data_IF_795256279028
#
_entry.id   IF_795256279028
#
_cell.length_a   1.000
_cell.length_b   1.000
_cell.length_c   1.000
_cell.angle_alpha   90.00
_cell.angle_beta   90.00
_cell.angle_gamma   90.00
#
_symmetry.space_group_name_H-M   'P 1'
#
loop_
_entity.id
_entity.type
_entity.pdbx_description
1 polymer ?
#
# COMPACT_ATOMS: atom_id res chain seq x y z
N UNK A 1 60.12 12.45 11.42
CA UNK A 1 58.94 12.78 10.54
C UNK A 1 58.50 14.35 11.28
N UNK A 2 58.57 14.84 9.91
CA UNK A 2 58.35 16.46 10.20
C UNK A 2 56.57 16.54 10.56
N UNK A 3 56.26 16.89 11.08
CA UNK A 3 54.66 17.37 11.35
C UNK A 3 54.52 17.57 9.92
N UNK A 4 55.01 18.02 8.90
CA UNK A 4 54.08 18.38 8.07
C UNK A 4 53.43 17.01 7.40
N UNK A 5 54.25 16.34 7.53
CA UNK A 5 54.19 14.40 6.83
C UNK A 5 52.93 14.03 7.58
N UNK A 6 52.63 13.44 8.83
CA UNK A 6 51.45 13.71 9.43
C UNK A 6 50.53 14.09 9.31
N UNK A 7 50.62 15.49 9.15
CA UNK A 7 49.32 15.92 8.90
C UNK A 7 48.63 15.88 7.63
N UNK A 8 49.63 15.46 6.35
CA UNK A 8 49.28 15.73 5.27
C UNK A 8 48.68 13.79 5.07
N UNK A 9 49.47 12.62 5.91
CA UNK A 9 49.09 11.52 5.84
C UNK A 9 47.01 11.45 6.50
N UNK A 10 47.00 11.99 7.47
CA UNK A 10 45.79 12.24 8.52
C UNK A 10 44.73 12.88 7.34
N UNK A 11 45.35 13.92 6.81
CA UNK A 11 43.90 14.62 5.33
C UNK A 11 44.45 13.77 4.65
N UNK A 12 44.80 12.87 4.01
CA UNK A 12 44.98 11.97 2.83
C UNK A 12 44.02 10.84 3.14
N UNK A 13 43.75 10.06 4.66
CA UNK A 13 43.66 9.17 5.39
C UNK A 13 41.90 9.65 5.29
N UNK A 14 41.87 10.90 5.91
CA UNK A 14 40.16 11.26 6.20
C UNK A 14 39.31 11.78 5.04
N UNK A 15 40.19 11.75 3.97
CA UNK A 15 39.73 12.57 2.12
C UNK A 15 39.21 11.19 1.69
N UNK A 16 40.45 9.85 1.98
CA UNK A 16 39.72 8.50 2.00
C UNK A 16 38.34 7.81 1.93
N UNK A 17 38.38 7.99 3.87
CA UNK A 17 37.50 7.87 4.76
C UNK A 17 36.47 8.43 4.53
N UNK A 18 36.13 9.57 4.31
CA UNK A 18 34.99 10.23 3.41
C UNK A 18 34.62 9.81 2.12
N UNK A 19 35.57 9.51 0.81
CA UNK A 19 34.77 9.17 0.17
C UNK A 19 34.16 7.75 0.18
N UNK A 20 34.96 7.38 1.08
CA UNK A 20 34.20 5.44 1.27
C UNK A 20 32.77 5.55 2.30
N UNK A 21 32.44 6.45 3.17
CA UNK A 21 31.47 7.00 3.63
C UNK A 21 30.32 7.33 2.42
N UNK A 22 30.88 8.43 2.01
CA UNK A 22 30.09 9.33 0.59
C UNK A 22 28.97 8.10 -0.36
N UNK A 23 29.94 7.22 -0.55
CA UNK A 23 29.66 6.17 -1.96
C UNK A 23 28.72 5.19 -0.96
N UNK A 24 29.07 4.67 0.62
CA UNK A 24 28.31 4.04 1.01
C UNK A 24 26.81 4.63 1.53
N UNK A 25 26.91 5.74 1.61
CA UNK A 25 25.46 6.62 1.57
C UNK A 25 25.07 6.80 0.63
N UNK A 26 25.42 7.16 -0.13
CA UNK A 26 24.91 7.11 -1.30
C UNK A 26 24.06 5.91 -2.27
N UNK A 27 24.83 5.14 -2.04
CA UNK A 27 24.28 3.48 -2.21
C UNK A 27 22.98 3.26 -1.25
N UNK A 28 23.11 3.47 -0.08
CA UNK A 28 21.99 3.39 0.66
C UNK A 28 20.73 4.36 0.70
N UNK A 29 20.89 5.17 -0.03
CA UNK A 29 20.17 6.43 -0.29
C UNK A 29 19.39 5.81 -1.52
N UNK A 30 19.86 5.69 -2.64
CA UNK A 30 19.54 5.14 -4.29
C UNK A 30 18.51 3.97 -3.93
N UNK A 31 19.53 2.75 -3.04
CA UNK A 31 18.17 1.93 -2.67
C UNK A 31 17.09 2.42 -2.36
N UNK A 32 17.10 3.20 -0.99
CA UNK A 32 15.56 3.72 -0.44
C UNK A 32 15.22 4.14 -1.73
N UNK A 33 15.32 4.80 -2.33
CA UNK A 33 14.75 6.03 -3.52
C UNK A 33 14.07 5.53 -4.49
N UNK A 34 14.53 3.68 -4.77
CA UNK A 34 14.66 2.98 -6.00
C UNK A 34 13.01 2.24 -5.13
N UNK A 35 13.69 2.00 -3.99
CA UNK A 35 12.22 1.01 -3.19
C UNK A 35 11.08 1.67 -2.67
N UNK A 36 11.23 3.18 -2.13
CA UNK A 36 10.13 4.09 -2.43
C UNK A 36 9.16 4.19 -4.01
N UNK A 37 10.13 4.39 -5.15
CA UNK A 37 9.35 4.42 -5.95
C UNK A 37 8.03 3.04 -6.84
N UNK A 38 9.45 1.73 -6.47
CA UNK A 38 8.19 1.05 -6.46
C UNK A 38 6.72 1.07 -5.43
N UNK A 39 7.00 1.32 -4.36
CA UNK A 39 5.85 1.28 -3.61
C UNK A 39 4.62 2.33 -4.33
N UNK A 40 5.05 3.35 -4.32
CA UNK A 40 4.04 4.29 -4.77
C UNK A 40 3.87 3.76 -6.59
N UNK A 41 4.60 3.23 -7.44
CA UNK A 41 4.19 2.25 -8.78
C UNK A 41 2.44 1.54 -7.86
N UNK A 42 3.26 0.24 -7.17
CA UNK A 42 2.36 -0.39 -6.43
C UNK A 42 1.05 0.08 -5.87
N UNK A 43 1.39 1.18 -5.01
CA UNK A 43 -0.12 1.48 -4.60
C UNK A 43 -0.98 2.21 -5.23
N UNK A 44 -0.26 3.06 -6.55
CA UNK A 44 -1.11 3.26 -7.54
C UNK A 44 -1.77 2.50 -8.51
N UNK A 45 -1.34 1.68 -8.80
CA UNK A 45 -1.50 0.05 -9.33
C UNK A 45 -2.97 -0.22 -8.64
N UNK A 46 -2.87 -0.26 -7.52
CA UNK A 46 -3.87 -0.64 -6.84
C UNK A 46 -5.26 0.37 -6.85
N UNK A 47 -4.59 1.54 -6.55
CA UNK A 47 -5.81 2.42 -6.69
C UNK A 47 -6.23 2.71 -8.22
N UNK A 48 -6.06 2.68 -9.26
CA UNK A 48 -6.21 2.41 -10.40
C UNK A 48 -7.46 1.08 -10.68
N UNK A 49 -6.92 0.05 -10.07
CA UNK A 49 -8.08 -0.66 -9.93
C UNK A 49 -9.27 -1.05 -9.32
N UNK A 50 -8.52 -0.61 -8.36
CA UNK A 50 -10.01 -0.03 -7.17
C UNK A 50 -11.00 1.38 -8.03
N UNK A 51 -10.68 2.11 -8.74
CA UNK A 51 -11.52 3.30 -9.74
C UNK A 51 -12.11 2.85 -10.58
N UNK A 52 -11.02 1.42 -11.24
CA UNK A 52 -11.73 0.95 -12.42
C UNK A 52 -13.04 0.11 -11.75
N UNK A 53 -12.99 -0.82 -11.06
CA UNK A 53 -13.35 -1.36 -10.35
C UNK A 53 -15.12 -1.08 -10.09
N UNK A 54 -15.15 0.48 -9.62
CA UNK A 54 -15.97 1.12 -9.30
C UNK A 54 -17.02 1.68 -10.66
N UNK A 55 -15.68 2.16 -11.82
CA UNK A 55 -16.42 2.47 -12.76
C UNK A 55 -17.17 1.31 -13.41
N UNK A 56 -16.86 0.35 -13.39
CA UNK A 56 -17.71 -1.24 -13.86
C UNK A 56 -18.61 -1.51 -13.24
N UNK A 57 -18.47 -1.13 -12.08
CA UNK A 57 -19.82 -1.58 -10.89
C UNK A 57 -20.89 -0.58 -11.74
N UNK A 58 -20.57 0.38 -11.83
CA UNK A 58 -21.81 1.62 -12.40
C UNK A 58 -22.52 0.99 -13.69
N UNK A 59 -21.21 0.65 -14.53
CA UNK A 59 -21.44 1.14 -16.14
C UNK A 59 -22.64 -0.80 -16.05
N UNK A 60 -22.19 -2.06 -15.23
CA UNK A 60 -23.08 -3.58 -14.70
C UNK A 60 -24.76 -2.69 -14.32
N UNK A 61 -24.56 -1.85 -12.96
CA UNK A 61 -26.08 -1.04 -12.58
C UNK A 61 -26.65 -1.04 -13.68
N UNK A 62 -25.94 0.17 -14.70
CA UNK A 62 -27.37 1.10 -15.05
C UNK A 62 -27.60 -0.29 -16.33
N UNK A 63 -27.12 -1.17 -16.96
CA UNK A 63 -27.77 -2.16 -17.79
C UNK A 63 -29.12 -2.58 -17.40
N UNK A 64 -30.52 -2.20 -17.77
CA UNK A 64 -31.72 -2.47 -17.67
C UNK A 64 -32.13 -3.82 -17.66
N UNK A 65 -31.59 -4.93 -18.34
CA UNK A 65 -31.77 -6.17 -18.73
C UNK A 65 -30.87 -7.02 -18.39
N UNK A 66 -30.51 -7.18 -16.75
CA UNK A 66 -29.67 -7.99 -16.11
C UNK A 66 -29.15 -9.29 -17.01
N UNK A 67 -30.19 -10.02 -17.83
CA UNK A 67 -30.23 -11.23 -18.47
C UNK A 67 -29.66 -10.85 -20.21
N UNK A 68 -29.20 -9.70 -20.48
CA UNK A 68 -29.11 -9.50 -21.60
C UNK A 68 -27.55 -10.19 -21.83
N UNK A 69 -26.95 -9.61 -23.41
CA UNK A 69 -25.68 -10.30 -23.28
C UNK A 69 -24.50 -8.70 -23.30
N UNK A 70 -25.26 -7.58 -22.56
CA UNK A 70 -24.64 -6.49 -22.69
C UNK A 70 -24.68 -6.67 -20.94
N UNK A 71 -25.35 -7.39 -20.14
CA UNK A 71 -25.17 -7.29 -18.68
C UNK A 71 -24.15 -8.43 -18.70
N UNK A 72 -23.85 -9.63 -19.03
CA UNK A 72 -22.68 -10.47 -18.82
C UNK A 72 -21.46 -10.14 -19.39
N UNK A 73 -21.49 -9.45 -20.65
CA UNK A 73 -20.07 -8.33 -20.83
C UNK A 73 -19.54 -7.24 -19.47
N UNK A 74 -20.25 -6.81 -19.08
CA UNK A 74 -20.06 -5.54 -18.17
C UNK A 74 -19.83 -6.70 -16.86
N UNK A 75 -20.97 -7.92 -16.19
CA UNK A 75 -20.43 -8.74 -15.18
C UNK A 75 -18.72 -8.96 -15.19
N UNK A 76 -18.36 -9.60 -16.51
CA UNK A 76 -17.25 -10.17 -16.90
C UNK A 76 -16.08 -8.77 -16.93
N UNK A 77 -16.33 -7.86 -17.10
CA UNK A 77 -15.63 -6.62 -17.08
C UNK A 77 -15.30 -6.18 -15.68
N UNK A 78 -16.30 -6.02 -15.28
CA UNK A 78 -16.12 -6.27 -13.37
C UNK A 78 -15.61 -7.24 -12.62
N UNK A 79 -15.75 -8.47 -12.85
CA UNK A 79 -15.17 -9.30 -12.19
C UNK A 79 -13.43 -9.76 -12.69
N UNK A 80 -13.32 -9.10 -14.03
CA UNK A 80 -12.12 -8.61 -13.97
C UNK A 80 -11.23 -7.79 -13.45
N UNK A 81 -11.83 -7.34 -12.74
CA UNK A 81 -10.95 -5.81 -11.68
C UNK A 81 -11.12 -6.51 -10.51
N UNK A 82 -12.14 -7.44 -10.25
CA UNK A 82 -11.87 -8.27 -8.79
C UNK A 82 -11.05 -9.34 -8.50
N UNK A 83 -10.79 -10.35 -10.20
CA UNK A 83 -9.07 -11.01 -10.07
C UNK A 83 -8.24 -10.17 -10.07
N UNK A 84 -7.93 -8.94 -10.42
CA UNK A 84 -7.03 -8.23 -10.47
C UNK A 84 -6.35 -7.33 -9.06
N UNK A 85 -7.74 -7.13 -8.15
CA UNK A 85 -7.68 -6.72 -7.18
C UNK A 85 -6.91 -7.79 -6.01
N UNK A 86 -7.45 -9.29 -6.08
CA UNK A 86 -7.32 -10.08 -5.72
C UNK A 86 -5.60 -10.61 -5.32
N UNK A 87 -5.15 -10.45 -6.76
CA UNK A 87 -3.29 -10.10 -7.13
C UNK A 87 -2.51 -9.26 -6.08
N UNK A 88 -3.28 -8.22 -5.69
CA UNK A 88 -2.73 -7.06 -5.28
C UNK A 88 -2.75 -6.98 -3.72
N UNK A 89 -3.97 -7.54 -3.01
CA UNK A 89 -4.67 -7.26 -1.88
C UNK A 89 -4.07 -8.74 -0.88
N UNK A 90 -3.86 -8.75 0.05
CA UNK A 90 -3.46 -9.84 1.01
C UNK A 90 -5.31 -10.46 1.63
N UNK A 91 -5.55 -11.50 1.41
CA UNK A 91 -6.69 -12.30 2.01
C UNK A 91 -6.26 -12.54 3.50
N UNK A 92 -5.29 -12.55 3.85
CA UNK A 92 -4.85 -12.65 5.29
C UNK A 92 -5.51 -11.92 6.09
N UNK A 93 -5.36 -10.11 5.80
CA UNK A 93 -5.88 -8.88 6.45
C UNK A 93 -7.36 -9.21 6.11
N UNK A 94 -8.45 -9.07 7.25
CA UNK A 94 -9.92 -8.74 7.45
C UNK A 94 -10.38 -7.57 7.14
N UNK A 95 -9.81 -6.60 6.28
CA UNK A 95 -10.57 -5.34 5.49
C UNK A 95 -10.19 -5.91 4.07
N UNK A 96 -9.55 -6.11 3.55
CA UNK A 96 -8.61 -6.98 2.33
C UNK A 96 -9.55 -7.52 2.28
N UNK A 97 -10.26 -9.11 2.93
CA UNK A 97 -11.07 -10.19 2.96
C UNK A 97 -12.25 -9.60 2.22
N UNK A 98 -12.48 -8.29 3.42
CA UNK A 98 -13.91 -8.15 3.56
C UNK A 98 -14.33 -7.52 2.21
N UNK A 99 -13.11 -6.55 1.62
CA UNK A 99 -13.63 -5.75 0.58
C UNK A 99 -13.60 -6.80 -0.49
N UNK A 100 -12.63 -7.60 -0.98
CA UNK A 100 -12.91 -8.48 -2.11
C UNK A 100 -14.23 -9.38 -2.12
N UNK A 101 -14.80 -9.65 -0.98
CA UNK A 101 -15.91 -10.65 -0.62
C UNK A 101 -17.20 -9.33 -1.00
N UNK A 102 -17.20 -8.08 -0.73
CA UNK A 102 -17.88 -7.09 -1.07
C UNK A 102 -18.36 -6.84 -2.58
N UNK A 103 -16.73 -7.00 -3.51
CA UNK A 103 -16.45 -6.77 -4.78
C UNK A 103 -17.38 -7.71 -5.36
N UNK A 104 -16.63 -9.53 -4.98
CA UNK A 104 -17.41 -10.54 -5.58
C UNK A 104 -18.89 -9.96 -5.55
N UNK A 105 -19.24 -9.88 -4.36
CA UNK A 105 -21.01 -9.93 -3.98
C UNK A 105 -21.99 -8.96 -4.96
N UNK A 106 -21.22 -8.16 -5.37
CA UNK A 106 -21.75 -6.73 -5.67
C UNK A 106 -22.78 -7.31 -7.19
N UNK A 107 -21.65 -7.74 -8.00
CA UNK A 107 -22.82 -8.03 -9.34
C UNK A 107 -23.94 -9.25 -9.15
N UNK A 108 -24.34 -9.84 -7.66
CA UNK A 108 -25.13 -11.10 -7.66
C UNK A 108 -25.72 -10.57 -7.12
N UNK A 109 -25.83 -9.60 -6.02
CA UNK A 109 -26.85 -8.58 -5.56
C UNK A 109 -27.42 -7.56 -6.22
N UNK A 110 -26.89 -7.03 -7.12
CA UNK A 110 -27.85 -5.75 -8.00
C UNK A 110 -28.41 -6.24 -9.54
N UNK A 111 -28.17 -7.41 -9.50
CA UNK A 111 -28.54 -8.47 -10.35
C UNK A 111 -30.00 -8.69 -10.31
N UNK A 112 -30.29 -8.49 -8.76
CA UNK A 112 -31.91 -8.90 -8.39
C UNK A 112 -32.51 -8.13 -7.72
N UNK A 113 -32.18 -6.60 -7.65
CA UNK A 113 -32.44 -5.66 -6.84
C UNK A 113 -33.30 -4.48 -7.90
N UNK A 114 -34.37 -4.26 -7.19
CA UNK A 114 -35.35 -3.51 -8.20
C UNK A 114 -34.98 -1.97 -7.90
N UNK A 115 -34.87 -0.96 -8.70
CA UNK A 115 -33.92 0.06 -8.11
C UNK A 115 -32.39 0.28 -8.00
N UNK A 116 -31.63 -0.58 -8.85
CA UNK A 116 -30.55 -1.43 -8.25
C UNK A 116 -29.53 0.31 -8.22
N UNK A 117 -29.77 1.32 -9.37
CA UNK A 117 -28.93 2.59 -9.53
C UNK A 117 -28.93 3.01 -8.26
N UNK A 118 -30.34 3.56 -7.62
CA UNK A 118 -30.67 4.33 -6.58
C UNK A 118 -29.50 3.88 -4.95
N UNK A 119 -29.99 2.31 -5.00
CA UNK A 119 -29.54 1.42 -3.46
C UNK A 119 -27.92 1.65 -3.68
N UNK A 120 -27.38 1.21 -5.32
CA UNK A 120 -25.47 1.40 -5.29
C UNK A 120 -25.04 2.78 -5.44
N UNK A 121 -25.66 3.70 -5.79
CA UNK A 121 -25.79 5.88 -5.38
C UNK A 121 -25.12 6.24 -3.83
N UNK A 122 -26.25 4.92 -3.24
CA UNK A 122 -26.06 5.26 -1.99
C UNK A 122 -25.06 4.25 -1.25
N UNK A 123 -24.99 3.09 -1.30
CA UNK A 123 -23.75 2.40 -0.74
C UNK A 123 -22.35 2.98 -1.84
N UNK A 124 -22.26 3.17 -2.64
CA UNK A 124 -21.14 3.83 -3.28
C UNK A 124 -19.97 4.27 -2.80
N UNK A 125 -20.46 5.26 -2.02
CA UNK A 125 -19.65 6.30 -0.71
C UNK A 125 -18.83 5.20 0.61
N UNK A 126 -19.94 4.26 0.71
CA UNK A 126 -19.52 3.42 1.78
C UNK A 126 -17.68 2.39 1.00
N UNK A 127 -18.61 1.85 0.10
CA UNK A 127 -17.63 0.81 -0.58
C UNK A 127 -16.27 1.87 -0.76
N UNK A 128 -16.20 2.65 -1.28
CA UNK A 128 -15.22 3.79 -1.27
C UNK A 128 -14.38 4.33 -0.03
N UNK A 129 -15.12 3.97 0.78
CA UNK A 129 -14.74 4.72 2.40
C UNK A 129 -13.82 2.99 2.62
N UNK A 130 -14.04 1.90 2.37
CA UNK A 130 -14.04 1.01 2.72
C UNK A 130 -12.27 0.67 1.79
N UNK A 131 -12.16 1.00 0.40
CA UNK A 131 -11.45 0.64 -0.56
C UNK A 131 -10.12 2.00 0.44
N UNK A 132 -10.72 3.05 0.62
CA UNK A 132 -9.43 3.97 1.46
C UNK A 132 -8.85 3.34 2.30
N UNK A 133 -9.33 2.91 3.72
CA UNK A 133 -9.01 1.94 4.24
C UNK A 133 -8.28 0.91 4.04
N UNK A 134 -8.40 0.34 3.08
CA UNK A 134 -7.23 -0.91 2.57
C UNK A 134 -6.31 -0.18 1.70
N UNK A 135 -6.34 0.56 1.27
CA UNK A 135 -5.17 1.60 0.73
C UNK A 135 -4.21 2.00 1.91
N UNK A 136 -4.78 2.71 3.16
CA UNK A 136 -4.29 3.18 3.60
C UNK A 136 -3.32 2.33 4.66
N UNK A 137 -3.88 1.10 4.77
CA UNK A 137 -3.43 -0.41 5.80
C UNK A 137 -2.31 -0.82 4.97
N UNK A 138 -2.49 -0.78 3.64
CA UNK A 138 -1.60 -1.64 2.60
C UNK A 138 -0.69 -0.36 2.69
N UNK A 139 -0.76 0.95 2.24
CA UNK A 139 0.29 1.75 2.66
C UNK A 139 1.35 2.08 3.67
N UNK A 140 0.50 1.98 5.18
CA UNK A 140 1.13 1.40 5.89
C UNK A 140 2.24 0.41 5.89
N UNK A 141 1.88 -0.88 5.55
CA UNK A 141 2.65 -1.94 5.87
C UNK A 141 3.97 -1.64 4.72
N UNK A 142 3.47 -1.42 3.49
CA UNK A 142 4.79 -0.78 2.84
C UNK A 142 5.45 -0.13 3.15
N UNK A 143 5.38 0.73 3.75
CA UNK A 143 6.29 1.96 3.89
C UNK A 143 6.60 1.45 5.63
N UNK A 144 6.31 0.50 6.35
CA UNK A 144 6.84 0.40 7.73
C UNK A 144 7.75 -1.00 7.35
N UNK A 145 7.36 -1.75 6.24
CA UNK A 145 7.78 -3.16 6.25
C UNK A 145 6.95 -4.39 6.89
N UNK A 146 7.19 -5.76 6.04
CA UNK A 146 6.61 -6.39 6.84
C UNK A 146 6.89 -6.87 8.26
N UNK A 147 7.97 -7.10 8.79
CA UNK A 147 8.52 -7.29 10.09
C UNK A 147 7.96 -5.95 11.22
N UNK A 148 7.74 -4.87 10.88
CA UNK A 148 7.61 -3.59 11.41
C UNK A 148 5.83 -3.51 11.46
N UNK A 149 5.41 -3.83 10.46
CA UNK A 149 3.68 -3.73 10.37
C UNK A 149 3.20 -5.08 11.20
N UNK A 150 4.08 -6.02 11.38
CA UNK A 150 3.73 -7.35 11.79
C UNK A 150 3.33 -7.06 13.55
N UNK A 151 4.58 -6.33 13.52
CA UNK A 151 4.91 -6.08 15.25
C UNK A 151 3.65 -4.87 15.77
N UNK A 152 3.46 -3.94 15.10
CA UNK A 152 2.40 -2.41 15.05
C UNK A 152 1.00 -3.25 15.13
N UNK A 153 1.01 -4.27 14.14
CA UNK A 153 -0.86 -4.89 13.88
C UNK A 153 -0.79 -5.45 15.35
N UNK A 154 0.51 -6.75 15.92
CA UNK A 154 -0.40 -7.34 17.14
C UNK A 154 -0.37 -6.39 18.43
N UNK A 155 0.67 -4.83 18.40
CA UNK A 155 -0.13 -4.09 19.86
C UNK A 155 -1.71 -3.80 19.44
N UNK A 156 -1.58 -3.02 17.89
CA UNK A 156 -2.98 -2.91 17.76
C UNK A 156 -3.84 -3.63 18.31
N UNK A 157 -3.57 -5.26 18.13
CA UNK A 157 -4.69 -6.02 18.65
C UNK A 157 -5.03 -6.33 20.32
N UNK A 158 -3.77 -5.97 20.55
CA UNK A 158 -3.30 -6.06 22.24
C UNK A 158 -3.98 -4.59 22.70
N UNK A 159 -4.32 -3.73 21.99
CA UNK A 159 -5.01 -2.61 22.88
C UNK A 159 -4.04 -1.24 23.35
N UNK A 160 -2.95 -2.01 23.22
CA UNK A 160 -1.54 -1.21 23.57
C UNK A 160 -1.59 0.44 23.15
N UNK A 161 -1.24 1.49 24.74
CA UNK A 161 -1.43 3.04 24.00
C UNK A 161 -0.19 3.38 22.76
N UNK A 162 -1.05 4.34 22.16
CA UNK A 162 -0.55 4.76 20.61
C UNK A 162 0.94 4.90 20.94
N UNK A 163 1.77 5.22 21.86
CA UNK A 163 3.24 5.28 22.52
C UNK A 163 4.08 4.62 21.69
N UNK A 164 3.59 3.31 21.87
CA UNK A 164 4.08 2.28 21.71
C UNK A 164 4.37 1.86 20.07
N UNK A 165 4.06 2.93 19.32
CA UNK A 165 3.93 2.74 17.67
C UNK A 165 5.88 2.57 17.26
N UNK A 166 6.31 1.90 16.52
CA UNK A 166 7.72 1.81 16.51
C UNK A 166 7.38 2.13 14.91
N UNK A 167 7.92 3.48 14.45
CA UNK A 167 8.13 3.58 13.11
C UNK A 167 9.77 3.47 13.47
N UNK A 168 10.22 2.74 11.39
CA UNK A 168 11.37 2.80 11.58
C UNK A 168 12.34 4.54 11.61
N UNK A 169 12.04 5.30 11.46
CA UNK A 169 12.28 6.79 11.53
C UNK A 169 13.23 6.76 13.63
N UNK A 170 11.99 6.38 14.23
CA UNK A 170 12.12 6.32 15.80
C UNK A 170 13.49 5.29 16.42
N UNK A 171 13.16 4.19 15.52
CA UNK A 171 14.32 3.06 15.49
C UNK A 171 15.82 3.37 14.89
N UNK A 172 15.84 3.89 14.23
CA UNK A 172 16.81 4.80 13.62
C UNK A 172 17.61 5.48 14.17
N UNK A 173 16.89 6.55 14.89
CA UNK A 173 17.96 7.30 15.92
C UNK A 173 17.68 6.88 17.50
N UNK A 174 17.03 5.58 17.59
CA UNK A 174 17.67 4.63 18.37
C UNK A 174 18.98 3.95 18.43
N UNK A 175 19.12 3.44 17.26
CA UNK A 175 20.48 3.12 17.13
C UNK A 175 21.36 3.65 16.90
N UNK A 176 21.45 4.80 16.42
CA UNK A 176 22.04 6.23 16.00
C UNK A 176 22.76 7.24 17.57
N UNK A 177 21.86 7.14 18.57
CA UNK A 177 22.05 7.54 19.95
C UNK A 177 22.41 6.29 20.39
N UNK A 178 22.70 5.08 20.37
CA UNK A 178 23.25 3.90 20.86
C UNK A 178 24.56 3.82 20.48
N UNK A 179 24.87 4.17 19.79
CA UNK A 179 26.57 4.15 18.86
C UNK A 179 27.04 5.12 19.26
N UNK A 180 26.60 6.25 19.52
CA UNK A 180 27.42 7.63 20.01
C UNK A 180 27.70 7.70 21.35
#
# INVERSE_FOLDING_TARGET
>A
MSDSDSVTLLVGVGATAGAFLGIFVTALLSRANATSTLRQDWINSIRAVLSKYLTHAEIFIDVPDKKSKEAYKAKIALLEYVHQAKLYLNEGESKSRDLLKLMQELPNKYSKEEHATREYQTEKPKISSLMQDVLKEEWNRVRDGEILWSINNFFKMIRLPKWLYISRIRLFWTCVLLIV
#
